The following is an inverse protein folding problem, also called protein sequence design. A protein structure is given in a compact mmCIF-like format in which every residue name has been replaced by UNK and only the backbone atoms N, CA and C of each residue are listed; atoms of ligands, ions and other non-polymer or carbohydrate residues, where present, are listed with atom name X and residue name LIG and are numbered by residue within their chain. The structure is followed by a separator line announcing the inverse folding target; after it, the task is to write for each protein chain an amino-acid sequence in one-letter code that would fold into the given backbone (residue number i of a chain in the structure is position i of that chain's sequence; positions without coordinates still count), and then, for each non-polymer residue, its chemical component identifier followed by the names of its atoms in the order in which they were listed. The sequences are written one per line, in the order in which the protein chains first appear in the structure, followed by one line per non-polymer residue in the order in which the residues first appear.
data_IF_875857863564
#
_entry.id   IF_875857863564
#
_cell.length_a   1.000
_cell.length_b   1.000
_cell.length_c   1.000
_cell.angle_alpha   90.00
_cell.angle_beta   90.00
_cell.angle_gamma   90.00
#
_symmetry.space_group_name_H-M   'P 1'
#
loop_
_entity.id
_entity.type
_entity.pdbx_description
1 polymer ?
#
# COMPACT_ATOMS: atom_id res chain seq x y z
N UNK A 1 8.42 -5.04 0.90
CA UNK A 1 10.13 -4.19 0.55
C UNK A 1 10.41 -3.96 -1.18
N UNK A 2 10.35 -2.86 -1.26
CA UNK A 2 10.78 -2.84 -2.27
C UNK A 2 11.36 -3.37 -3.28
N UNK A 3 10.98 -4.05 -4.44
CA UNK A 3 11.86 -4.78 -5.70
C UNK A 3 12.84 -4.36 -6.35
N UNK A 4 14.01 -4.57 -6.48
CA UNK A 4 15.10 -4.08 -7.55
C UNK A 4 15.22 -4.95 -9.02
N UNK A 5 15.02 -4.22 -9.80
CA UNK A 5 15.17 -4.79 -10.90
C UNK A 5 17.10 -4.50 -11.55
N UNK A 6 17.55 -5.08 -11.71
CA UNK A 6 19.13 -5.02 -11.86
C UNK A 6 19.29 -4.76 -13.30
N UNK A 7 18.34 -5.17 -13.99
CA UNK A 7 18.55 -5.35 -15.72
C UNK A 7 17.74 -4.30 -16.54
N UNK A 8 16.36 -4.20 -15.58
CA UNK A 8 15.88 -2.87 -16.07
C UNK A 8 16.20 -1.38 -15.61
N UNK A 9 16.87 -1.38 -14.53
CA UNK A 9 17.37 -0.10 -13.79
C UNK A 9 15.97 0.23 -12.98
N UNK A 10 15.20 -0.26 -12.61
CA UNK A 10 13.76 -0.16 -11.83
C UNK A 10 13.64 -0.78 -10.18
N UNK A 11 13.34 0.05 -9.33
CA UNK A 11 12.74 -0.21 -8.27
C UNK A 11 11.24 -0.05 -8.24
N UNK A 12 10.63 -1.31 -8.22
CA UNK A 12 9.09 -1.38 -7.81
C UNK A 12 9.04 -1.14 -6.37
N UNK A 13 7.84 -0.74 -6.24
CA UNK A 13 7.10 -0.03 -4.55
C UNK A 13 5.78 -0.15 -4.60
N UNK A 14 5.13 -1.06 -3.58
CA UNK A 14 3.32 -1.28 -3.57
C UNK A 14 3.34 -0.40 -2.35
N UNK A 15 2.08 0.39 -2.92
CA UNK A 15 0.96 1.20 -2.19
C UNK A 15 -0.41 0.32 -2.08
N UNK A 16 -0.58 0.13 -1.13
CA UNK A 16 -2.26 -0.72 -0.72
C UNK A 16 -3.08 0.65 -0.37
N UNK A 17 -4.37 1.21 -0.73
CA UNK A 17 -5.63 1.49 -0.40
C UNK A 17 -6.51 0.96 0.40
N UNK A 18 -6.35 0.67 1.67
CA UNK A 18 -7.63 0.36 2.46
C UNK A 18 -8.35 1.35 2.95
N UNK A 19 -9.73 0.74 3.60
CA UNK A 19 -10.80 1.39 3.82
C UNK A 19 -12.17 0.91 3.58
N UNK A 20 -13.16 1.46 4.52
CA UNK A 20 -14.63 0.74 4.20
C UNK A 20 -15.06 0.57 2.68
N UNK A 21 -16.29 -0.34 2.92
CA UNK A 21 -16.80 -0.27 1.53
C UNK A 21 -17.35 1.22 1.41
N UNK A 22 -16.92 1.48 -0.23
CA UNK A 22 -17.69 3.13 -0.52
C UNK A 22 -17.15 3.90 0.13
N UNK A 23 -15.58 4.01 0.51
CA UNK A 23 -14.68 4.80 0.88
C UNK A 23 -14.34 5.90 0.37
N UNK A 24 -14.52 5.59 -1.44
CA UNK A 24 -13.54 6.16 -2.26
C UNK A 24 -12.09 5.45 -2.34
N UNK A 25 -11.35 4.44 -2.32
CA UNK A 25 -10.47 3.83 -2.75
C UNK A 25 -10.12 3.30 -4.35
N UNK A 26 -11.63 3.33 -5.31
CA UNK A 26 -11.02 3.59 -6.77
C UNK A 26 -11.56 4.70 -7.22
N UNK A 27 -12.38 5.72 -6.11
CA UNK A 27 -12.23 7.23 -6.88
C UNK A 27 -10.73 7.91 -6.68
N UNK A 28 -9.88 7.10 -5.91
CA UNK A 28 -8.52 8.13 -5.31
C UNK A 28 -7.88 8.02 -6.53
N UNK A 29 -7.89 6.21 -6.98
CA UNK A 29 -6.84 6.07 -8.09
C UNK A 29 -7.21 6.60 -9.68
N UNK A 30 -8.97 6.70 -9.84
CA UNK A 30 -9.22 7.30 -10.88
C UNK A 30 -8.48 8.69 -10.97
N UNK A 31 -8.65 9.57 -9.55
CA UNK A 31 -8.60 11.13 -9.40
C UNK A 31 -6.85 11.12 -9.57
N UNK A 32 -5.77 10.26 -8.95
CA UNK A 32 -4.49 10.27 -9.68
C UNK A 32 -4.43 10.02 -11.04
N UNK A 33 -5.14 9.05 -11.99
CA UNK A 33 -5.03 8.62 -13.42
C UNK A 33 -5.48 10.01 -13.93
N UNK A 34 -6.08 10.66 -13.49
CA UNK A 34 -7.06 12.10 -14.08
C UNK A 34 -5.73 13.06 -13.70
N UNK A 35 -4.94 13.03 -13.16
CA UNK A 35 -4.69 14.38 -12.66
C UNK A 35 -2.85 14.23 -13.26
N UNK A 36 -2.49 13.26 -13.29
CA UNK A 36 -0.92 12.57 -13.46
C UNK A 36 -1.17 12.97 -15.03
N UNK A 37 0.06 12.96 -15.42
CA UNK A 37 0.35 13.20 -17.16
C UNK A 37 0.38 11.83 -18.02
N UNK A 38 0.08 11.45 -18.75
CA UNK A 38 0.40 10.36 -19.27
C UNK A 38 1.62 9.79 -19.57
N UNK A 39 2.70 10.53 -19.62
CA UNK A 39 4.25 10.01 -19.44
C UNK A 39 4.22 9.39 -17.62
N UNK A 40 4.00 9.47 -17.02
CA UNK A 40 4.08 9.13 -15.58
C UNK A 40 2.70 7.79 -15.43
N UNK A 41 2.16 7.77 -16.44
CA UNK A 41 0.91 6.53 -15.75
C UNK A 41 0.93 5.64 -16.91
N UNK A 42 0.65 4.44 -16.14
CA UNK A 42 0.38 3.00 -17.65
C UNK A 42 -1.26 3.31 -17.14
N UNK A 43 -1.77 2.19 -17.93
CA UNK A 43 -3.49 1.95 -17.67
C UNK A 43 -3.98 1.74 -16.28
N UNK A 44 -5.12 2.77 -15.91
CA UNK A 44 -5.86 1.92 -14.63
C UNK A 44 -6.49 0.79 -15.25
N UNK A 45 -6.14 -0.55 -14.40
CA UNK A 45 -6.65 -1.44 -14.44
C UNK A 45 -8.09 -1.90 -13.28
N UNK A 46 -9.25 -1.93 -13.82
CA UNK A 46 -10.54 -1.85 -12.67
C UNK A 46 -11.18 -3.44 -12.71
N UNK A 47 -11.18 -4.17 -12.14
CA UNK A 47 -11.71 -5.42 -11.73
C UNK A 47 -13.48 -5.45 -11.01
N UNK A 48 -14.52 -4.84 -11.67
CA UNK A 48 -15.50 -4.70 -11.10
C UNK A 48 -16.40 -5.58 -11.42
N UNK A 49 -17.40 -5.82 -10.34
CA UNK A 49 -18.56 -6.58 -10.57
C UNK A 49 -19.95 -5.78 -11.11
N UNK A 50 -20.69 -6.83 -12.54
CA UNK A 50 -21.49 -6.29 -13.09
C UNK A 50 -22.20 -4.93 -12.30
N UNK A 51 -22.10 -4.48 -10.78
CA UNK A 51 -22.52 -3.71 -9.48
C UNK A 51 -22.41 -2.78 -9.57
N UNK A 52 -20.71 -2.40 -10.07
CA UNK A 52 -20.03 -1.59 -9.92
C UNK A 52 -19.16 -1.71 -8.90
N UNK A 53 -19.09 -2.09 -7.79
CA UNK A 53 -18.41 -3.11 -6.87
C UNK A 53 -16.98 -3.28 -7.50
N UNK A 54 -15.95 -2.95 -6.54
CA UNK A 54 -14.74 -3.58 -6.92
C UNK A 54 -14.48 -5.32 -6.24
N UNK A 55 -14.69 -6.55 -7.26
CA UNK A 55 -14.33 -7.46 -6.89
C UNK A 55 -12.90 -7.97 -6.61
N UNK A 56 -12.09 -8.01 -6.85
CA UNK A 56 -10.77 -8.28 -6.20
C UNK A 56 -9.74 -6.53 -6.10
N UNK A 57 -9.45 -6.17 -6.68
CA UNK A 57 -8.53 -4.75 -6.82
C UNK A 57 -8.67 -4.54 -8.18
N UNK A 58 -8.24 -2.69 -7.86
CA UNK A 58 -7.69 -1.70 -9.04
C UNK A 58 -6.04 -1.49 -8.70
N UNK A 59 -5.61 -1.35 -9.96
CA UNK A 59 -4.35 -1.62 -10.04
C UNK A 59 -3.99 -0.51 -11.45
N UNK A 60 -3.05 0.73 -10.21
CA UNK A 60 -2.61 1.86 -10.97
C UNK A 60 -0.83 1.69 -11.22
N UNK A 61 -0.06 1.64 -12.11
CA UNK A 61 0.79 1.79 -12.36
C UNK A 61 1.43 3.04 -12.62
N UNK A 62 2.46 3.66 -11.80
CA UNK A 62 3.29 4.86 -11.97
C UNK A 62 4.92 5.00 -12.02
N UNK A 63 5.44 6.07 -12.69
CA UNK A 63 6.39 6.09 -12.70
C UNK A 63 7.26 7.26 -11.77
N UNK A 64 7.38 7.73 -10.81
CA UNK A 64 7.01 8.90 -9.99
C UNK A 64 8.55 9.53 -10.06
N UNK A 65 10.09 9.18 -10.54
CA UNK A 65 11.45 9.77 -10.40
C UNK A 65 11.92 8.50 -10.30
N UNK A 66 13.40 9.34 -9.87
CA UNK A 66 14.65 8.52 -10.06
C UNK A 66 15.31 8.32 -8.67
N UNK A 67 16.28 7.00 -8.71
CA UNK A 67 16.91 7.03 -7.14
C UNK A 67 18.44 6.86 -7.78
N UNK A 68 19.13 7.53 -8.03
CA UNK A 68 20.67 7.22 -8.80
C UNK A 68 20.14 7.09 -10.09
N UNK A 69 20.74 5.74 -10.65
CA UNK A 69 20.56 4.95 -11.74
C UNK A 69 18.66 4.49 -12.48
N UNK A 70 18.29 4.33 -10.97
CA UNK A 70 17.28 3.41 -10.90
C UNK A 70 16.05 4.20 -11.23
N UNK A 71 14.53 3.94 -12.15
CA UNK A 71 13.58 4.61 -12.04
C UNK A 71 12.96 3.64 -11.14
N UNK A 72 12.25 4.74 -10.53
CA UNK A 72 11.02 4.11 -9.85
C UNK A 72 9.75 4.01 -9.96
N UNK A 73 9.22 2.65 -9.80
CA UNK A 73 8.00 2.32 -10.38
C UNK A 73 6.92 2.35 -9.15
N UNK A 74 6.02 2.73 -9.17
CA UNK A 74 5.01 2.40 -7.93
C UNK A 74 3.76 2.15 -8.45
N UNK A 75 3.36 1.39 -7.62
CA UNK A 75 2.04 0.54 -7.95
C UNK A 75 1.18 0.62 -7.17
N UNK A 76 -0.18 1.05 -7.49
CA UNK A 76 -1.01 1.32 -6.65
C UNK A 76 -2.29 0.34 -6.68
N UNK A 77 -2.43 0.05 -5.42
CA UNK A 77 -3.33 -1.31 -5.40
C UNK A 77 -4.93 -0.96 -4.77
N UNK A 78 -6.33 -0.95 -4.88
CA UNK A 78 -6.91 -0.96 -3.87
C UNK A 78 -7.58 -2.42 -3.60
N UNK A 79 -7.52 -2.56 -2.47
CA UNK A 79 -8.34 -4.06 -1.52
C UNK A 79 -9.61 -3.43 -1.00
N UNK A 80 -10.86 -4.29 -1.65
CA UNK A 80 -11.77 -3.83 -0.43
C UNK A 80 -12.08 -4.71 0.42
N UNK A 81 -12.39 -4.49 1.51
CA UNK A 81 -12.55 -4.88 3.41
C UNK A 81 -13.32 -6.63 3.08
N UNK A 82 -13.90 -6.37 2.49
CA UNK A 82 -14.67 -8.02 2.42
C UNK A 82 -13.40 -9.05 1.45
N UNK A 83 -12.63 -8.57 0.94
CA UNK A 83 -11.73 -9.73 0.31
C UNK A 83 -10.45 -9.98 1.21
N UNK A 84 -10.27 -9.24 2.06
CA UNK A 84 -8.77 -8.93 2.92
C UNK A 84 -8.83 -10.30 3.67
N UNK A 85 -10.14 -11.12 3.75
CA UNK A 85 -9.71 -12.94 4.11
C UNK A 85 -9.47 -13.84 3.08
N UNK A 86 -9.25 -13.51 1.76
CA UNK A 86 -9.15 -14.77 0.50
C UNK A 86 -8.00 -14.72 0.78
N UNK A 87 -7.42 -15.79 -0.11
CA UNK A 87 -6.08 -16.23 -0.03
C UNK A 87 -5.24 -15.52 -1.25
N UNK A 88 -6.36 -14.39 -2.10
CA UNK A 88 -6.24 -13.62 -3.35
C UNK A 88 -4.95 -12.44 -2.74
N UNK A 89 -5.42 -11.92 -1.29
CA UNK A 89 -5.45 -10.89 -0.67
C UNK A 89 -3.51 -10.90 0.10
N UNK A 90 -3.87 -12.38 0.18
CA UNK A 90 -2.21 -12.77 0.94
C UNK A 90 -1.11 -12.45 -0.08
N UNK A 91 -1.37 -12.41 -1.76
CA UNK A 91 -0.36 -12.34 -2.91
C UNK A 91 -0.31 -10.75 -3.24
N UNK A 92 -1.37 -9.82 -3.03
CA UNK A 92 -1.54 -8.54 -3.24
C UNK A 92 -0.61 -7.61 -2.37
N UNK A 93 -0.68 -8.41 -0.90
CA UNK A 93 0.07 -7.57 0.39
C UNK A 93 1.57 -8.25 0.65
N UNK A 94 2.02 -9.09 -0.37
CA UNK A 94 3.56 -9.44 -0.78
C UNK A 94 4.18 -8.43 -1.07
N UNK A 95 5.03 -7.93 -0.13
CA UNK A 95 6.25 -6.94 -0.88
C UNK A 95 5.39 -5.91 -1.16
N UNK A 96 4.05 -5.29 0.32
CA UNK A 96 3.71 -3.73 0.64
C UNK A 96 4.98 -2.67 1.09
N UNK A 97 4.83 -1.83 0.71
CA UNK A 97 6.10 -0.86 1.16
C UNK A 97 5.53 0.48 1.60
N UNK A 98 3.85 0.67 1.89
CA UNK A 98 3.34 1.72 2.08
C UNK A 98 1.75 1.33 2.15
N UNK A 99 0.86 2.07 2.90
CA UNK A 99 -0.51 2.06 2.74
C UNK A 99 -0.91 3.44 3.18
N UNK A 100 -1.88 3.66 1.98
CA UNK A 100 -3.18 4.78 2.21
C UNK A 100 -4.50 4.68 2.91
N UNK A 101 -4.48 4.92 4.09
CA UNK A 101 -6.14 4.66 4.93
C UNK A 101 -7.27 5.45 4.21
N UNK A 102 -7.78 5.32 3.80
CA UNK A 102 -9.47 6.16 2.74
C UNK A 102 -9.99 6.12 3.81
N UNK A 103 -10.40 7.07 5.02
CA UNK A 103 -11.38 7.06 5.66
C UNK A 103 -12.58 8.28 4.98
N UNK A 104 -14.10 7.40 5.06
CA UNK A 104 -15.50 8.38 5.02
C UNK A 104 -15.61 9.46 5.83
N UNK A 105 -15.76 10.73 5.66
CA UNK A 105 -15.46 12.12 6.20
C UNK A 105 -17.30 11.50 6.99
N UNK A 106 -18.15 10.83 6.55
CA UNK A 106 -19.35 11.23 6.44
C UNK A 106 -20.05 10.40 8.23
N UNK A 107 -20.80 10.97 8.80
CA UNK A 107 -20.92 10.94 10.79
C UNK A 107 -21.45 9.40 10.29
N UNK A 108 -22.37 8.84 9.56
CA UNK A 108 -22.59 7.04 9.40
C UNK A 108 -21.21 6.25 9.21
N UNK A 109 -20.24 6.99 8.95
CA UNK A 109 -18.97 5.93 8.37
C UNK A 109 -18.48 6.30 9.25
N UNK A 110 -18.56 6.29 10.66
CA UNK A 110 -17.39 6.85 11.45
C UNK A 110 -17.12 5.01 12.00
N UNK A 111 -18.04 4.28 12.36
CA UNK A 111 -17.95 3.24 13.05
C UNK A 111 -17.18 2.13 12.12
N UNK A 112 -17.44 2.04 10.84
CA UNK A 112 -17.13 1.46 9.60
C UNK A 112 -15.69 1.89 9.53
N UNK A 113 -15.19 3.20 9.02
CA UNK A 113 -13.98 3.19 9.52
C UNK A 113 -12.88 2.73 10.68
N UNK A 114 -13.40 2.90 11.83
CA UNK A 114 -12.79 2.70 12.67
C UNK A 114 -12.42 0.72 12.96
N UNK A 115 -13.66 0.21 12.06
CA UNK A 115 -14.17 -1.66 12.36
C UNK A 115 -12.53 -2.02 10.81
N UNK A 116 -12.68 -1.03 9.67
CA UNK A 116 -11.84 -1.35 8.49
C UNK A 116 -10.40 -0.74 9.14
N UNK A 117 -10.29 0.00 10.20
CA UNK A 117 -8.58 0.44 10.28
C UNK A 117 -8.25 -0.93 10.93
N UNK A 118 -8.87 -1.24 12.13
CA UNK A 118 -8.54 -2.54 12.78
C UNK A 118 -8.38 -3.84 11.99
N UNK A 119 -9.20 -3.79 10.79
CA UNK A 119 -8.72 -5.06 9.92
C UNK A 119 -7.80 -5.04 9.39
N UNK A 120 -7.71 -3.59 9.00
CA UNK A 120 -6.43 -2.96 7.88
C UNK A 120 -4.89 -3.88 9.11
N UNK A 121 -4.92 -3.04 10.23
CA UNK A 121 -3.80 -3.32 11.15
C UNK A 121 -3.46 -5.00 11.79
N UNK A 122 -4.83 -5.58 11.97
CA UNK A 122 -4.55 -7.12 11.91
C UNK A 122 -4.07 -7.62 11.07
N UNK A 123 -4.52 -7.66 9.90
CA UNK A 123 -4.21 -8.04 8.35
C UNK A 123 -2.85 -8.09 8.52
N UNK A 124 -2.15 -6.52 7.95
CA UNK A 124 -0.64 -6.47 7.83
C UNK A 124 0.18 -7.20 9.07
N UNK A 125 -0.51 -7.62 10.09
CA UNK A 125 0.42 -7.92 11.24
C UNK A 125 0.33 -9.52 10.82
N UNK A 126 -0.84 -10.24 10.86
CA UNK A 126 -0.97 -11.66 10.15
C UNK A 126 -0.52 -11.89 8.81
N UNK A 127 0.23 -11.04 8.03
CA UNK A 127 0.96 -10.99 7.31
C UNK A 127 2.76 -10.80 7.11
N UNK A 128 2.59 -10.81 8.47
CA UNK A 128 4.02 -10.37 9.17
C UNK A 128 4.79 -9.32 9.02
N UNK A 129 3.72 -8.12 8.85
CA UNK A 129 4.42 -6.91 8.85
C UNK A 129 4.10 -5.97 9.98
N UNK A 130 5.81 -5.12 10.35
CA UNK A 130 5.44 -4.37 11.42
C UNK A 130 5.01 -3.05 10.77
N UNK A 131 3.68 -2.42 11.40
CA UNK A 131 2.90 -1.26 10.75
C UNK A 131 3.67 -0.25 11.64
N UNK A 132 4.79 -0.28 11.89
CA UNK A 132 5.37 1.34 12.42
C UNK A 132 6.84 1.05 11.18
N UNK A 133 6.94 0.31 10.32
CA UNK A 133 7.82 0.07 9.63
C UNK A 133 7.22 0.24 8.43
N UNK A 134 6.09 0.84 8.15
CA UNK A 134 5.77 1.23 6.11
C UNK A 134 5.24 2.03 6.70
N UNK A 135 5.13 2.84 5.30
CA UNK A 135 5.09 4.28 5.13
C UNK A 135 3.53 3.95 5.40
N UNK A 136 3.25 4.77 5.71
CA UNK A 136 1.38 5.01 5.96
C UNK A 136 1.37 7.07 5.93
N UNK A 137 -0.35 6.50 5.37
CA UNK A 137 -1.17 7.64 5.44
C UNK A 137 -2.20 7.62 5.55
N UNK A 138 -3.28 8.59 6.45
CA UNK A 138 -4.73 8.29 7.20
C UNK A 138 -5.27 9.95 5.90
N UNK A 139 -6.14 9.15 5.17
CA UNK A 139 -6.54 10.11 4.03
C UNK A 139 -8.06 10.81 4.85
N UNK A 140 -8.69 11.59 4.98
CA UNK A 140 -9.86 12.15 5.14
C UNK A 140 -10.68 12.01 3.99
N UNK A 141 -11.67 11.56 3.28
CA UNK A 141 -11.64 11.45 2.03
C UNK A 141 -13.46 12.36 2.36
N UNK A 142 -14.31 12.23 1.04
CA UNK A 142 -15.10 13.22 0.96
C UNK A 142 -15.17 14.53 1.75
N UNK A 143 -14.39 15.41 1.79
CA UNK A 143 -14.54 16.77 2.45
C UNK A 143 -15.26 17.86 1.50
N UNK A 144 -15.71 17.24 0.44
CA UNK A 144 -17.01 18.28 -0.68
C UNK A 144 -18.18 18.20 0.23
N UNK A 145 -18.29 16.85 1.12
CA UNK A 145 -19.58 16.79 1.52
C UNK A 145 -19.96 17.71 2.29
N UNK A 146 -21.31 17.99 2.66
CA UNK A 146 -21.92 18.70 3.99
C UNK A 146 -21.91 17.93 4.74
N UNK A 147 -22.06 17.83 5.95
CA UNK A 147 -22.14 17.40 7.40
C UNK A 147 -21.56 16.83 7.81
N UNK A 148 -20.01 16.75 7.02
CA UNK A 148 -18.95 15.82 7.57
C UNK A 148 -18.58 16.01 8.61
N UNK A 149 -17.97 14.76 9.35
CA UNK A 149 -17.35 14.72 10.86
C UNK A 149 -16.45 15.82 10.48
N UNK A 150 -16.20 17.15 11.78
CA UNK A 150 -14.67 17.42 12.04
C UNK A 150 -13.10 16.82 11.74
N UNK A 151 -12.15 17.09 11.07
CA UNK A 151 -11.04 16.37 11.02
C UNK A 151 -10.39 16.47 12.58
N UNK A 152 -10.65 17.17 13.26
CA UNK A 152 -10.38 16.83 15.36
C UNK A 152 -10.91 15.61 15.69
N UNK A 153 -12.21 14.84 15.33
CA UNK A 153 -12.92 13.78 15.63
C UNK A 153 -12.72 12.69 14.80
N UNK A 154 -12.59 12.69 13.12
CA UNK A 154 -11.86 11.72 12.83
C UNK A 154 -10.42 11.20 13.14
N UNK A 155 -9.40 12.46 13.56
CA UNK A 155 -8.14 12.26 14.20
C UNK A 155 -8.14 11.62 15.08
N UNK A 156 -9.15 11.74 16.02
CA UNK A 156 -9.06 11.57 17.67
C UNK A 156 -9.10 9.70 17.49
N UNK A 157 -10.08 9.33 16.68
CA UNK A 157 -10.95 8.29 16.21
C UNK A 157 -10.06 7.16 15.45
N UNK A 158 -9.29 7.95 14.43
CA UNK A 158 -8.48 6.71 13.07
C UNK A 158 -7.31 6.88 13.62
N UNK A 159 -6.76 7.91 14.29
CA UNK A 159 -5.00 8.74 13.98
C UNK A 159 -4.52 8.91 15.56
N UNK A 160 -4.66 8.12 16.81
CA UNK A 160 -4.76 8.51 17.51
C UNK A 160 -2.74 8.41 18.00
N UNK A 161 -2.10 7.87 17.17
CA UNK A 161 -0.72 7.84 17.43
C UNK A 161 0.07 8.96 16.37
N UNK A 162 -1.00 9.85 15.76
CA UNK A 162 0.04 11.39 14.96
C UNK A 162 0.44 10.79 13.95
N UNK A 163 -0.05 9.56 13.40
CA UNK A 163 0.64 9.42 11.74
C UNK A 163 0.09 10.28 10.74
N UNK A 164 0.92 10.80 9.91
CA UNK A 164 0.31 11.20 8.92
C UNK A 164 -1.02 11.55 8.35
N UNK A 165 -1.30 12.03 8.74
CA UNK A 165 -2.60 12.44 7.90
C UNK A 165 -3.44 13.66 6.95
N UNK A 166 -4.13 13.96 5.88
CA UNK A 166 -4.87 14.64 5.19
C UNK A 166 -5.77 14.65 4.81
N UNK A 167 -6.51 16.27 4.35
CA UNK A 167 -8.19 15.77 3.96
C UNK A 167 -7.53 15.67 2.47
N UNK A 168 -9.03 14.74 1.42
CA UNK A 168 -8.90 14.86 0.48
C UNK A 168 -10.71 15.05 0.03
N UNK A 169 -10.59 14.78 -1.46
CA UNK A 169 -12.25 14.65 -2.09
C UNK A 169 -11.68 13.99 -3.12
N UNK A 170 -12.07 12.63 -3.59
CA UNK A 170 -11.14 12.13 -4.75
C UNK A 170 -12.19 12.75 -5.99
N UNK A 171 -13.55 12.74 -5.59
CA UNK A 171 -14.23 13.02 -6.53
C UNK A 171 -14.02 14.48 -7.23
N UNK A 172 -13.75 15.68 -6.55
CA UNK A 172 -13.39 16.43 -6.66
C UNK A 172 -12.10 17.25 -6.80
N UNK A 173 -11.20 15.77 -7.17
CA UNK A 173 -9.48 15.97 -7.43
C UNK A 173 -8.84 16.58 -6.52
N UNK A 174 -9.39 16.38 -5.32
CA UNK A 174 -8.38 17.35 -4.31
C UNK A 174 -8.18 16.55 -2.99
N UNK A 175 -6.44 16.76 -3.02
CA UNK A 175 -5.49 15.83 -1.90
C UNK A 175 -5.22 14.40 -2.08
N UNK A 176 -5.72 14.34 -3.63
CA UNK A 176 -5.19 12.64 -3.47
C UNK A 176 -3.78 12.82 -4.24
N UNK A 177 -3.31 13.48 -5.27
CA UNK A 177 -2.33 13.58 -5.88
C UNK A 177 -1.16 13.61 -4.66
N UNK A 178 -1.63 14.80 -3.59
CA UNK A 178 -0.35 14.83 -2.38
C UNK A 178 -0.42 13.88 -1.32
N UNK A 179 -1.60 13.40 -1.11
CA UNK A 179 -1.78 12.05 -0.45
C UNK A 179 -0.46 11.05 -1.09
N UNK A 180 -0.77 10.77 -2.57
CA UNK A 180 0.22 10.03 -3.23
C UNK A 180 1.36 10.73 -2.70
N UNK A 181 2.19 12.14 -3.22
CA UNK A 181 3.19 12.23 -2.74
C UNK A 181 3.69 12.05 -1.51
N UNK A 182 2.57 12.53 -0.80
CA UNK A 182 3.25 12.14 0.94
C UNK A 182 4.06 11.08 1.43
N UNK A 183 3.27 9.92 0.84
CA UNK A 183 3.50 8.28 0.92
C UNK A 183 5.10 7.75 -0.10
N UNK A 184 4.82 8.63 -1.35
CA UNK A 184 5.84 8.24 -1.87
C UNK A 184 7.15 8.90 -1.13
N UNK A 185 7.26 10.01 -1.04
CA UNK A 185 8.33 10.51 0.11
C UNK A 185 8.95 9.51 1.03
N UNK A 186 7.67 9.03 2.21
CA UNK A 186 8.38 8.37 2.95
C UNK A 186 9.08 7.07 2.34
N UNK A 187 8.56 6.46 1.30
CA UNK A 187 9.12 5.55 1.03
C UNK A 187 10.47 5.73 0.50
N UNK A 188 10.25 6.43 -0.66
CA UNK A 188 11.98 6.94 -0.96
C UNK A 188 13.10 7.33 0.17
N UNK A 189 12.83 8.04 1.29
CA UNK A 189 13.08 8.55 2.31
C UNK A 189 13.80 7.14 3.27
N UNK A 190 13.42 6.34 3.25
CA UNK A 190 13.23 4.31 3.36
C UNK A 190 14.44 3.98 2.57
N UNK A 191 13.95 4.05 1.14
CA UNK A 191 15.29 3.69 0.49
C UNK A 191 16.51 4.05 0.38
N UNK A 192 15.94 4.92 0.62
CA UNK A 192 17.82 6.41 0.57
C UNK A 192 18.69 5.39 1.79
N UNK A 193 17.40 5.66 3.19
CA UNK A 193 18.17 4.92 4.32
C UNK A 193 18.63 4.14 4.47
N UNK A 194 18.23 3.16 3.92
CA UNK A 194 18.49 1.49 3.25
C UNK A 194 19.46 1.08 2.64
N UNK A 195 20.10 2.18 1.86
CA UNK A 195 21.31 2.00 0.83
C UNK A 195 22.27 2.92 1.21
N UNK A 196 22.33 3.60 2.42
CA UNK A 196 23.06 4.32 3.29
C UNK A 196 23.88 3.53 4.30
N UNK A 197 22.99 1.91 5.18
CA UNK A 197 23.14 1.31 5.30
C UNK A 197 23.04 -0.47 5.10
N UNK A 198 23.55 -0.88 4.10
CA UNK A 198 23.09 -1.91 4.00
C UNK A 198 23.71 -2.75 4.84
N UNK A 199 22.26 -3.26 5.76
CA UNK A 199 22.31 -4.46 6.35
C UNK A 199 22.91 -5.41 6.05
N UNK A 200 23.85 -6.58 6.42
CA UNK A 200 24.95 -7.65 5.58
C UNK A 200 23.63 -8.72 5.67
N UNK A 201 22.70 -9.04 4.96
CA UNK A 201 21.79 -10.61 4.65
C UNK A 201 21.55 -10.37 3.21
N UNK A 202 22.15 -9.76 2.23
CA UNK A 202 21.92 -10.36 0.55
C UNK A 202 22.49 -11.64 0.43
N UNK A 203 23.24 -12.18 0.86
CA UNK A 203 23.88 -13.15 0.38
C UNK A 203 24.06 -14.83 1.09
N UNK A 204 23.13 -15.15 1.50
CA UNK A 204 23.08 -16.85 2.06
C UNK A 204 22.63 -17.54 0.97
N UNK A 205 23.57 -18.23 -0.30
CA UNK A 205 22.61 -19.20 -0.69
C UNK A 205 22.08 -20.28 -0.41
N UNK A 206 20.88 -20.70 -0.85
CA UNK A 206 20.71 -22.19 -0.23
C UNK A 206 20.89 -23.15 -1.20
N UNK A 207 22.64 -23.48 -0.65
CA UNK A 207 22.74 -24.68 -0.78
C UNK A 207 24.14 -25.22 -0.21
N UNK A 208 23.89 -25.84 1.37
CA UNK A 208 24.95 -26.62 1.64
C UNK A 208 23.82 -27.98 2.36
N UNK A 209 23.34 -28.86 1.80
CA UNK A 209 23.13 -29.87 2.31
C UNK A 209 23.90 -30.60 2.34
N UNK A 210 25.00 -30.93 3.21
CA UNK A 210 26.05 -32.03 2.77
C UNK A 210 25.38 -33.33 2.85
N UNK A 211 25.47 -34.31 1.52
CA UNK A 211 25.49 -35.95 2.25
C UNK A 211 26.11 -36.33 3.12
N UNK A 212 25.65 -36.93 4.09
CA UNK A 212 26.31 -37.78 4.90
C UNK A 212 26.33 -39.33 4.45
N UNK A 213 27.15 -39.87 3.52
CA UNK A 213 27.56 -40.88 3.43
C UNK A 213 27.62 -41.82 4.79
N UNK A 214 26.79 -42.57 4.85
CA UNK A 214 26.94 -43.74 5.72
C UNK A 214 26.90 -44.75 5.55
N UNK A 215 28.51 -45.00 4.92
CA UNK A 215 28.73 -46.03 4.80
C UNK A 215 28.78 -47.25 6.06
N UNK A 216 28.08 -48.19 6.00
CA UNK A 216 27.76 -49.36 7.24
C UNK A 216 28.52 -50.25 5.98
N UNK A 217 30.08 -50.39 7.20
CA UNK A 217 30.67 -51.77 7.25
C UNK A 217 30.32 -52.82 7.92
N UNK A 218 29.81 -53.65 7.15
CA UNK A 218 28.98 -55.18 7.92
C UNK A 218 31.04 -55.98 7.97
N UNK A 219 31.13 -56.35 9.12
CA UNK A 219 32.09 -57.77 9.20
C UNK A 219 32.18 -58.09 10.60
N UNK A 220 31.84 -59.38 10.71
CA UNK A 220 31.68 -60.47 11.29
C UNK A 220 30.92 -60.68 12.75
#
# INVERSE_FOLDING_TARGET
MAFTNFETKEIHCKVIYFGSSGSGKTENLRSVFHQTSAEIKSGLLELQEQDGSTRYFDFLPLSIGQLGDFQIRMHLFTLPVSTLYHSTSSIILRGVDGFVFVADSRVESLVDNVNALKSCRKILQDEGYNINDLAKVIQYNKRDLQGVLPVALLRKELNAVGDLDMEASATANFGTVECLESIARQIMSKLETSRKHPTADFNTPLNSRSDHDDTDSLSD
#
